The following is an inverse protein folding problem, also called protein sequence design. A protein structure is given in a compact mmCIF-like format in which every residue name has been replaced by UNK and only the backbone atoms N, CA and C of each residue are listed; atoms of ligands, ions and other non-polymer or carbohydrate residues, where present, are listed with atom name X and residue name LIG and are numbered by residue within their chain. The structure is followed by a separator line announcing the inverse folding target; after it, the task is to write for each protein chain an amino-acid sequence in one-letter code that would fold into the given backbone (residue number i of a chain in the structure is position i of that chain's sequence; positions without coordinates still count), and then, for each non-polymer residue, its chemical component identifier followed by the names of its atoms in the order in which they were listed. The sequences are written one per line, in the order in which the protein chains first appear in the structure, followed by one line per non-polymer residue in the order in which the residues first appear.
data_IF_934755219479
#
_entry.id   IF_934755219479
#
_cell.length_a   1.000
_cell.length_b   1.000
_cell.length_c   1.000
_cell.angle_alpha   90.00
_cell.angle_beta   90.00
_cell.angle_gamma   90.00
#
_symmetry.space_group_name_H-M   'P 1'
#
loop_
_entity.id
_entity.type
_entity.pdbx_description
1 polymer ?
#
# COMPACT_ATOMS: atom_id res chain seq x y z
N UNK A 1 -3.60 12.14 3.89
CA UNK A 1 -2.97 12.60 3.10
C UNK A 1 -1.55 11.71 3.02
N UNK A 2 -0.78 10.83 4.11
CA UNK A 2 0.12 10.37 3.74
C UNK A 2 0.39 9.21 3.15
N UNK A 3 -1.26 8.57 3.48
CA UNK A 3 -0.98 7.45 3.05
C UNK A 3 -0.63 6.92 1.18
N UNK A 4 -1.64 7.84 1.07
CA UNK A 4 -1.80 8.27 -0.84
C UNK A 4 -0.44 8.21 -0.89
N UNK A 5 0.70 8.94 -0.51
CA UNK A 5 2.25 9.09 -0.87
C UNK A 5 2.76 7.46 -0.67
N UNK A 6 2.53 6.72 -0.09
CA UNK A 6 3.21 5.62 0.62
C UNK A 6 2.38 4.56 -0.41
N UNK A 7 0.98 4.41 -0.74
CA UNK A 7 0.71 3.35 -1.83
C UNK A 7 1.36 4.09 -3.31
N UNK A 8 1.38 5.47 -3.95
CA UNK A 8 2.14 5.82 -4.95
C UNK A 8 3.70 4.97 -4.73
N UNK A 9 4.54 5.07 -4.22
CA UNK A 9 5.71 4.44 -3.69
C UNK A 9 5.15 3.05 -3.69
N UNK A 10 5.18 2.22 -3.23
CA UNK A 10 4.71 1.18 -3.15
C UNK A 10 4.25 0.54 -5.15
N UNK A 11 3.47 1.37 -5.80
CA UNK A 11 2.86 0.74 -6.87
C UNK A 11 3.88 1.51 -8.14
N UNK A 12 5.17 2.11 -7.19
CA UNK A 12 6.63 2.70 -8.14
C UNK A 12 7.35 1.61 -8.03
N UNK A 13 7.24 0.72 -6.91
CA UNK A 13 8.39 0.05 -6.67
C UNK A 13 9.42 0.78 -5.99
N UNK A 14 9.22 1.62 -5.21
CA UNK A 14 10.34 2.03 -4.49
C UNK A 14 9.89 1.84 -3.24
N UNK A 15 9.00 1.52 -2.73
CA UNK A 15 8.85 1.05 -1.06
C UNK A 15 8.12 0.21 -1.57
N UNK A 16 8.57 -1.33 -0.51
CA UNK A 16 7.87 -2.79 -0.65
C UNK A 16 6.31 -2.08 0.42
N UNK A 17 5.39 -3.08 0.46
CA UNK A 17 4.39 -2.75 1.23
C UNK A 17 4.09 -3.18 2.64
N UNK A 18 5.56 -4.41 2.81
CA UNK A 18 5.66 -4.71 4.02
C UNK A 18 6.43 -3.08 5.20
N UNK A 19 7.01 -2.61 4.42
CA UNK A 19 7.55 -1.52 5.18
C UNK A 19 7.20 0.02 5.34
N UNK A 20 5.72 -0.56 4.59
CA UNK A 20 5.14 0.98 5.16
C UNK A 20 4.26 0.54 6.39
N UNK A 21 4.21 1.89 7.23
CA UNK A 21 3.47 1.64 9.01
C UNK A 21 2.87 1.16 9.11
N UNK A 22 2.28 -0.20 10.40
CA UNK A 22 1.29 -0.41 10.39
C UNK A 22 -0.16 0.23 10.30
N UNK A 23 0.53 1.90 11.22
CA UNK A 23 -0.90 2.62 10.91
C UNK A 23 -1.59 2.91 10.22
N UNK A 24 -0.53 3.14 8.67
CA UNK A 24 -0.53 3.49 7.33
C UNK A 24 -1.18 1.95 6.74
N UNK A 25 -0.88 0.93 6.80
CA UNK A 25 -1.22 0.08 6.07
C UNK A 25 -2.72 -0.60 5.30
N UNK A 26 -3.99 -0.45 6.44
CA UNK A 26 -5.03 -0.24 5.55
C UNK A 26 -5.53 0.63 4.98
N UNK A 27 -5.00 1.92 5.25
CA UNK A 27 -5.20 3.21 4.11
C UNK A 27 -4.48 3.03 2.63
N UNK A 28 -3.55 2.60 3.21
CA UNK A 28 -2.76 2.31 1.98
C UNK A 28 -2.93 1.06 0.66
N UNK A 29 -3.66 0.00 1.60
CA UNK A 29 -4.00 -1.23 0.83
C UNK A 29 -4.94 -0.78 0.17
N UNK A 30 -6.41 0.12 1.28
CA UNK A 30 -7.45 0.37 -0.08
C UNK A 30 -7.33 1.47 -1.29
N UNK A 31 -5.90 1.89 -1.14
CA UNK A 31 -5.51 2.78 -2.32
C UNK A 31 -5.06 2.04 -3.37
N UNK A 32 -4.71 0.84 -3.09
CA UNK A 32 -4.23 -0.38 -3.81
C UNK A 32 -5.42 -1.20 -4.73
N UNK A 33 -6.29 -1.73 -3.71
CA UNK A 33 -7.09 -2.14 -4.26
C UNK A 33 -8.17 -0.94 -4.73
N UNK A 34 -8.21 0.19 -4.77
CA UNK A 34 -8.68 0.84 -5.85
C UNK A 34 -8.17 1.22 -7.12
N UNK A 35 -6.87 1.23 -7.18
CA UNK A 35 -6.11 1.19 -8.38
C UNK A 35 -6.00 -0.52 -9.13
N UNK A 36 -6.24 -1.38 -8.42
CA UNK A 36 -6.52 -2.80 -8.96
C UNK A 36 -5.18 -3.31 -8.85
N UNK A 37 -4.29 -2.92 -7.87
CA UNK A 37 -2.98 -3.36 -7.85
C UNK A 37 -2.36 -4.09 -6.31
N UNK A 38 -3.86 -4.04 -5.72
CA UNK A 38 -3.59 -5.27 -4.50
C UNK A 38 -2.62 -6.26 -4.31
N UNK A 39 -2.38 -6.83 -5.16
CA UNK A 39 -1.43 -8.17 -4.98
C UNK A 39 -0.25 -7.46 -4.70
N UNK A 40 0.00 -6.08 -4.67
CA UNK A 40 1.44 -5.54 -4.24
C UNK A 40 1.93 -5.77 -2.70
N UNK A 41 0.25 -5.67 -2.14
CA UNK A 41 0.25 -6.14 -0.45
C UNK A 41 0.87 -7.28 -0.26
N UNK A 42 1.14 -8.43 -1.10
CA UNK A 42 1.12 -9.56 -0.54
C UNK A 42 0.63 -10.01 0.01
N UNK A 43 0.42 -11.15 1.20
CA UNK A 43 -0.63 -12.03 2.01
C UNK A 43 -1.02 -10.95 3.05
N UNK A 44 -1.01 -9.44 2.99
CA UNK A 44 -1.61 -8.81 3.59
C UNK A 44 -3.65 -9.05 4.00
N UNK A 45 -3.56 -10.03 4.88
CA UNK A 45 -4.98 -9.46 5.25
C UNK A 45 -5.73 -8.95 5.85
N UNK A 46 -6.25 -8.00 5.49
CA UNK A 46 -7.26 -6.59 6.19
C UNK A 46 -7.89 -7.27 7.69
#
# INVERSE_FOLDING_TARGET
MMAMLFAQRVILGKTEFKDVPESLKPAVYEHLVDSGVEFLAGDYQH
#
